data_IF_143404453724
#
_entry.id   IF_143404453724
#
_cell.length_a   1.000
_cell.length_b   1.000
_cell.length_c   1.000
_cell.angle_alpha   90.00
_cell.angle_beta   90.00
_cell.angle_gamma   90.00
#
_symmetry.space_group_name_H-M   'P 1'
#
loop_
_entity.id
_entity.type
_entity.pdbx_description
1 polymer ?
#
# COMPACT_ATOMS: atom_id res chain seq x y z
N UNK A 1 -0.30 -9.02 23.38
CA UNK A 1 -1.26 -8.48 22.55
C UNK A 1 -0.05 -7.72 21.61
N UNK A 2 0.87 -7.17 22.20
CA UNK A 2 1.66 -6.23 20.87
C UNK A 2 2.63 -7.64 20.41
N UNK A 3 2.60 -8.36 20.46
CA UNK A 3 3.65 -9.69 20.24
C UNK A 3 2.98 -10.12 19.24
N UNK A 4 1.93 -10.26 19.06
CA UNK A 4 0.41 -11.08 18.30
C UNK A 4 0.65 -10.46 16.98
N UNK A 5 0.20 -9.15 17.29
CA UNK A 5 0.27 -7.74 16.44
C UNK A 5 1.23 -7.61 15.42
N UNK A 6 2.61 -7.81 16.62
CA UNK A 6 4.27 -7.53 15.48
C UNK A 6 4.16 -8.48 14.25
N UNK A 7 3.83 -9.55 15.32
CA UNK A 7 3.90 -10.83 14.28
C UNK A 7 3.12 -11.13 12.92
N UNK A 8 1.73 -10.60 13.25
CA UNK A 8 1.01 -10.13 12.21
C UNK A 8 1.52 -9.29 10.96
N UNK A 9 2.23 -8.38 11.61
CA UNK A 9 2.95 -7.61 10.68
C UNK A 9 3.99 -8.42 9.89
N UNK A 10 4.60 -9.24 10.61
CA UNK A 10 6.19 -9.64 10.24
C UNK A 10 5.23 -10.77 9.14
N UNK A 11 5.01 -10.95 9.21
CA UNK A 11 4.02 -12.48 8.45
C UNK A 11 3.29 -12.08 7.48
N UNK A 12 3.02 -10.40 7.17
CA UNK A 12 2.55 -9.88 5.88
C UNK A 12 2.97 -9.15 5.48
N UNK A 13 4.31 -8.51 6.11
CA UNK A 13 5.27 -8.02 5.29
C UNK A 13 6.29 -9.59 4.57
N UNK A 14 6.05 -10.79 5.10
CA UNK A 14 7.10 -11.87 4.24
C UNK A 14 6.08 -12.23 3.15
N UNK A 15 4.98 -12.46 3.11
CA UNK A 15 3.81 -12.65 2.15
C UNK A 15 3.74 -11.43 1.32
N UNK A 16 4.15 -10.18 1.14
CA UNK A 16 4.52 -9.23 0.60
C UNK A 16 5.98 -9.62 -0.94
N UNK A 17 6.72 -9.71 0.54
CA UNK A 17 8.41 -10.50 -0.09
C UNK A 17 7.90 -12.04 -1.26
N UNK A 18 7.09 -12.35 -1.30
CA UNK A 18 7.14 -13.49 -1.74
C UNK A 18 6.28 -12.93 -3.43
N UNK A 19 5.74 -12.27 -3.80
CA UNK A 19 4.84 -11.69 -4.31
C UNK A 19 5.89 -10.74 -5.72
N UNK A 20 5.80 -11.46 -7.11
CA UNK A 20 6.56 -11.57 -8.19
C UNK A 20 6.30 -10.64 -9.21
N UNK A 21 5.10 -10.37 -9.53
CA UNK A 21 4.35 -9.55 -10.51
C UNK A 21 2.92 -8.85 -10.31
N UNK A 22 2.57 -8.17 -11.23
CA UNK A 22 1.61 -7.10 -10.53
C UNK A 22 0.18 -8.08 -10.48
N UNK A 23 -0.09 -9.21 -11.39
CA UNK A 23 -0.88 -10.07 -11.10
C UNK A 23 -0.35 -10.63 -9.94
N UNK A 24 0.19 -10.75 -9.96
CA UNK A 24 0.15 -11.49 -7.80
C UNK A 24 -0.04 -10.60 -6.89
N UNK A 25 0.66 -9.44 -6.82
CA UNK A 25 0.38 -8.36 -5.93
C UNK A 25 -0.99 -8.02 -6.12
N UNK A 26 -1.92 -8.16 -7.52
CA UNK A 26 -3.73 -7.99 -7.58
C UNK A 26 -4.10 -9.01 -7.05
N UNK A 27 -3.90 -10.38 -6.81
CA UNK A 27 -4.56 -10.94 -6.31
C UNK A 27 -4.40 -11.22 -5.13
N UNK A 28 -3.58 -10.95 -4.24
CA UNK A 28 -3.11 -10.92 -3.05
C UNK A 28 -4.08 -9.97 -2.21
N UNK A 29 -3.97 -8.79 -2.96
CA UNK A 29 -4.56 -8.12 -1.86
C UNK A 29 -5.77 -7.52 -2.26
N UNK A 30 -6.56 -7.85 -3.80
CA UNK A 30 -7.57 -8.71 -3.61
C UNK A 30 -8.39 -9.48 -2.49
N UNK A 31 -7.84 -10.39 -2.20
CA UNK A 31 -7.69 -11.30 -1.32
C UNK A 31 -8.37 -10.57 -0.10
N UNK A 32 -7.47 -9.83 0.45
CA UNK A 32 -6.98 -9.56 1.54
C UNK A 32 -7.85 -8.11 2.16
N UNK A 33 -8.42 -7.21 1.01
CA UNK A 33 -8.51 -5.81 0.95
C UNK A 33 -9.59 -5.89 0.52
N UNK A 34 -10.59 -5.04 0.87
CA UNK A 34 -12.23 -4.45 0.25
C UNK A 34 -11.37 -3.61 -1.04
N UNK A 35 -12.72 -3.47 -2.23
CA UNK A 35 -11.55 -2.33 -3.25
C UNK A 35 -11.78 -0.81 -2.72
N UNK A 36 -12.83 -0.27 -1.63
CA UNK A 36 -12.17 1.02 -0.70
C UNK A 36 -11.05 1.12 -0.35
N UNK A 37 -10.37 -0.40 0.69
CA UNK A 37 -9.20 -0.08 1.02
C UNK A 37 -7.84 -0.07 -0.05
N UNK A 38 -8.22 -0.98 -0.82
CA UNK A 38 -7.45 -0.90 -2.03
C UNK A 38 -6.62 -0.09 -2.67
N UNK A 39 -7.89 0.84 -2.74
CA UNK A 39 -7.77 2.54 -3.69
C UNK A 39 -7.07 3.66 -2.88
N UNK A 40 -7.65 3.35 -1.19
CA UNK A 40 -6.86 3.93 -0.27
C UNK A 40 -5.81 3.66 -0.17
N UNK A 41 -5.21 2.47 -0.01
CA UNK A 41 -3.63 1.95 0.29
C UNK A 41 -2.84 2.74 -1.44
N UNK A 42 -3.57 2.81 -2.41
CA UNK A 42 -2.83 2.42 -3.74
C UNK A 42 -2.79 4.73 -3.98
N UNK A 43 -3.77 5.11 -3.48
CA UNK A 43 -3.94 6.56 -3.17
C UNK A 43 -2.49 7.14 -2.18
N UNK A 44 -2.77 6.57 -1.01
CA UNK A 44 -1.45 6.96 -0.21
C UNK A 44 -0.01 6.60 -0.63
N UNK A 45 -0.08 5.38 -1.52
CA UNK A 45 1.51 5.26 -2.59
C UNK A 45 1.75 6.21 -3.11
N UNK A 46 0.85 6.52 -4.01
CA UNK A 46 1.04 7.82 -4.82
C UNK A 46 1.42 8.90 -4.20
N UNK A 47 0.80 9.11 -3.35
CA UNK A 47 0.70 10.77 -2.41
C UNK A 47 2.79 10.53 -1.88
N UNK A 48 2.91 9.80 -1.53
CA UNK A 48 4.11 9.22 -0.59
C UNK A 48 5.55 9.55 -2.04
N UNK A 49 4.83 8.68 -3.35
CA UNK A 49 5.83 8.67 -4.28
C UNK A 49 5.95 10.08 -4.62
N UNK A 50 4.71 10.37 -4.88
CA UNK A 50 4.90 12.38 -5.32
C UNK A 50 6.37 13.13 -4.30
N UNK A 51 5.35 12.80 -3.05
CA UNK A 51 6.18 14.02 -2.07
C UNK A 51 7.94 13.55 -1.94
N UNK A 52 8.48 12.15 -2.55
CA UNK A 52 9.66 11.97 -2.28
C UNK A 52 10.10 12.21 -3.55
N UNK A 53 9.78 12.61 -4.84
CA UNK A 53 10.20 13.46 -5.54
C UNK A 53 9.88 14.93 -6.00
N UNK A 54 9.99 15.18 -4.35
CA UNK A 54 10.39 16.88 -4.43
C UNK A 54 8.84 17.84 -4.76
N UNK A 55 8.03 17.20 -5.11
CA UNK A 55 6.84 17.73 -5.10
C UNK A 55 6.02 18.24 -4.06
N UNK A 56 5.09 19.81 -3.74
CA UNK A 56 4.62 20.10 -2.48
C UNK A 56 3.34 19.75 -2.43
N UNK A 57 2.82 19.71 -1.08
CA UNK A 57 1.51 18.93 -0.63
C UNK A 57 0.48 19.44 -1.70
N UNK A 58 0.17 21.03 -1.75
CA UNK A 58 -0.31 21.66 -3.22
C UNK A 58 -0.92 20.58 -4.51
N UNK A 59 0.68 20.34 -4.80
CA UNK A 59 1.19 19.91 -6.46
C UNK A 59 0.62 18.06 -6.07
N UNK A 60 0.55 17.51 -4.92
CA UNK A 60 -0.11 16.22 -4.65
C UNK A 60 -1.10 16.23 -4.66
N UNK A 61 -1.87 17.33 -3.84
CA UNK A 61 -2.83 17.29 -3.49
C UNK A 61 -3.88 17.00 -5.21
N UNK A 62 -3.65 18.07 -5.57
CA UNK A 62 -4.11 18.32 -7.28
C UNK A 62 -4.09 17.32 -8.08
N UNK A 63 -3.03 16.44 -8.35
CA UNK A 63 -2.85 15.29 -9.04
C UNK A 63 -3.50 14.22 -8.54
N UNK A 64 -3.89 14.21 -7.12
CA UNK A 64 -4.52 12.78 -6.91
C UNK A 64 -6.01 12.97 -6.23
N UNK A 65 -6.51 14.02 -6.27
CA UNK A 65 -7.85 14.46 -5.80
C UNK A 65 -7.65 15.04 -4.31
#
# INVERSE_FOLDING_TARGET
MEKIRHRDEELFYDAILTLKTPADCRAFFEDICTIKELQSIAQRFRVAALLDEGRNYLEVSEETG
#
